data_IF_407214878353
#
_entry.id   IF_407214878353
#
_cell.length_a   1.000
_cell.length_b   1.000
_cell.length_c   1.000
_cell.angle_alpha   90.00
_cell.angle_beta   90.00
_cell.angle_gamma   90.00
#
_symmetry.space_group_name_H-M   'P 1'
#
loop_
_entity.id
_entity.type
_entity.pdbx_description
1 polymer ?
#
# COMPACT_ATOMS: atom_id res chain seq x y z
N UNK A 1 -13.44 4.45 11.65
CA UNK A 1 -14.07 3.79 10.10
C UNK A 1 -14.53 5.40 9.85
N UNK A 2 -15.16 6.29 11.23
CA UNK A 2 -15.84 8.00 10.63
C UNK A 2 -14.42 8.81 10.75
N UNK A 3 -13.73 8.22 11.24
CA UNK A 3 -12.57 9.27 10.88
C UNK A 3 -11.64 9.41 9.62
N UNK A 4 -11.95 7.95 8.90
CA UNK A 4 -10.82 8.41 7.90
C UNK A 4 -11.66 8.53 6.95
N UNK A 5 -13.23 8.32 7.18
CA UNK A 5 -13.94 9.16 5.81
C UNK A 5 -14.20 10.80 6.35
N UNK A 6 -14.31 11.30 7.33
CA UNK A 6 -14.23 12.79 7.31
C UNK A 6 -12.72 13.63 7.27
N UNK A 7 -12.40 13.06 5.97
CA UNK A 7 -11.07 13.97 5.17
C UNK A 7 -11.51 14.95 4.29
N UNK A 8 -12.52 15.68 4.04
CA UNK A 8 -12.46 16.17 3.16
C UNK A 8 -13.13 17.99 3.35
N UNK A 9 -12.75 18.23 4.89
CA UNK A 9 -12.66 19.28 5.14
C UNK A 9 -11.39 19.96 5.25
N UNK A 10 -9.84 19.41 4.58
CA UNK A 10 -8.92 19.94 4.17
C UNK A 10 -7.97 19.46 3.66
N UNK A 11 -7.27 20.53 2.75
CA UNK A 11 -6.86 20.16 1.58
C UNK A 11 -4.95 20.41 2.18
N UNK A 12 -3.88 19.82 1.03
CA UNK A 12 -2.56 19.36 1.19
C UNK A 12 -2.22 20.73 0.72
N UNK A 13 -1.00 20.82 1.26
CA UNK A 13 -0.13 22.18 0.55
C UNK A 13 0.70 21.80 -0.27
N UNK A 14 1.35 22.21 -1.54
CA UNK A 14 2.15 21.87 -2.49
C UNK A 14 3.77 20.97 -1.56
N UNK A 15 3.98 21.77 -0.68
CA UNK A 15 5.29 21.60 -0.07
C UNK A 15 4.73 20.18 1.13
N UNK A 16 3.76 20.09 1.78
CA UNK A 16 3.03 18.65 2.31
C UNK A 16 3.22 17.34 1.25
N UNK A 17 2.54 17.82 -0.36
CA UNK A 17 2.71 16.84 -1.14
C UNK A 17 3.62 16.35 -1.93
N UNK A 18 4.79 17.56 -1.45
CA UNK A 18 6.05 17.18 -2.20
C UNK A 18 7.12 16.39 -1.39
N UNK A 19 6.64 16.48 -0.19
CA UNK A 19 6.92 15.87 1.22
C UNK A 19 6.93 13.98 1.50
N UNK A 20 5.44 14.52 1.53
CA UNK A 20 5.21 12.85 0.88
C UNK A 20 5.32 11.87 -0.35
N UNK A 21 5.46 12.35 -1.08
CA UNK A 21 6.32 11.74 -2.24
C UNK A 21 8.08 11.54 -2.32
N UNK A 22 8.46 12.49 -1.50
CA UNK A 22 9.82 11.89 -1.36
C UNK A 22 9.94 10.96 0.21
N UNK A 23 8.78 10.36 0.73
CA UNK A 23 8.80 9.17 1.78
C UNK A 23 8.28 7.57 0.59
N UNK A 24 8.59 7.78 -1.02
CA UNK A 24 8.44 6.16 -1.46
C UNK A 24 9.43 5.25 -1.91
N UNK A 25 9.77 4.24 -1.07
CA UNK A 25 10.32 3.32 -0.70
C UNK A 25 10.08 2.29 -2.20
N UNK A 26 9.15 2.48 -2.93
CA UNK A 26 9.02 1.81 -4.34
C UNK A 26 9.07 0.22 -3.56
N UNK A 27 8.34 0.18 -2.73
CA UNK A 27 9.04 -1.06 -1.77
C UNK A 27 7.73 -1.84 -1.39
N UNK A 28 6.78 -2.72 -1.46
CA UNK A 28 5.74 -3.42 -0.62
C UNK A 28 6.05 -3.98 1.15
N UNK A 29 5.37 -3.17 1.77
CA UNK A 29 5.76 -3.74 3.05
C UNK A 29 5.13 -5.12 3.82
N UNK A 30 5.07 -5.80 2.75
CA UNK A 30 4.69 -7.01 3.00
C UNK A 30 5.35 -8.26 1.87
N UNK A 31 4.78 -8.18 0.58
CA UNK A 31 5.57 -9.15 -0.57
C UNK A 31 5.47 -8.79 -1.70
N UNK A 32 6.29 -8.32 -2.61
CA UNK A 32 5.86 -8.57 -4.36
C UNK A 32 5.03 -9.52 -4.88
N UNK A 33 3.84 -8.92 -5.19
CA UNK A 33 2.79 -9.69 -5.90
C UNK A 33 3.54 -10.21 -6.93
N UNK A 34 4.38 -9.84 -7.63
CA UNK A 34 4.67 -10.41 -8.87
C UNK A 34 5.79 -11.86 -9.12
N UNK A 35 6.18 -11.75 -7.38
CA UNK A 35 7.30 -13.31 -7.36
C UNK A 35 6.46 -14.40 -6.98
N UNK A 36 6.79 -14.93 -7.92
CA UNK A 36 6.91 -16.83 -8.17
C UNK A 36 6.77 -17.35 -6.38
N UNK A 37 7.00 -17.02 -5.68
CA UNK A 37 6.96 -17.79 -4.66
C UNK A 37 5.95 -16.76 -3.51
N UNK A 38 5.17 -15.91 -3.94
CA UNK A 38 4.14 -14.80 -3.47
C UNK A 38 2.54 -15.44 -4.20
N UNK A 39 3.12 -15.94 -5.45
CA UNK A 39 2.14 -16.58 -5.55
C UNK A 39 1.49 -18.11 -5.33
N UNK A 40 3.13 -18.49 -4.82
CA UNK A 40 2.79 -20.37 -4.42
C UNK A 40 1.91 -20.37 -2.73
N UNK A 41 2.46 -18.86 -1.85
CA UNK A 41 2.22 -18.42 -1.14
C UNK A 41 0.21 -18.23 -1.13
N UNK A 42 -0.02 -17.81 -1.83
CA UNK A 42 -1.82 -17.50 -2.40
C UNK A 42 -2.38 -19.03 -2.99
N UNK A 43 -1.53 -19.38 -3.60
CA UNK A 43 -2.00 -20.87 -4.02
C UNK A 43 -2.12 -22.15 -2.51
N UNK A 44 -1.38 -21.71 -1.49
CA UNK A 44 -1.44 -22.28 -0.73
C UNK A 44 -2.56 -21.92 0.31
N UNK A 45 -3.17 -21.10 0.19
CA UNK A 45 -4.31 -20.25 1.26
C UNK A 45 -5.50 -21.37 0.63
N UNK A 46 -5.71 -21.54 -0.39
CA UNK A 46 -7.11 -22.00 -1.55
C UNK A 46 -6.61 -23.44 -1.87
N UNK A 47 -5.37 -24.34 -0.65
CA UNK A 47 -4.83 -25.63 -0.53
C UNK A 47 -4.58 -26.33 -1.96
N UNK A 48 -3.73 -25.74 -2.36
CA UNK A 48 -3.18 -25.83 -4.00
C UNK A 48 -2.00 -25.94 -3.77
N UNK A 49 -1.50 -26.90 -4.03
CA UNK A 49 0.04 -27.15 -4.51
C UNK A 49 0.15 -27.86 -5.21
#
# INVERSE_FOLDING_TARGET
>A
MKENIDVFDFELSAENMVKTASMDTQTSLFFNHQEASTIDLFLGFLGRK
#
